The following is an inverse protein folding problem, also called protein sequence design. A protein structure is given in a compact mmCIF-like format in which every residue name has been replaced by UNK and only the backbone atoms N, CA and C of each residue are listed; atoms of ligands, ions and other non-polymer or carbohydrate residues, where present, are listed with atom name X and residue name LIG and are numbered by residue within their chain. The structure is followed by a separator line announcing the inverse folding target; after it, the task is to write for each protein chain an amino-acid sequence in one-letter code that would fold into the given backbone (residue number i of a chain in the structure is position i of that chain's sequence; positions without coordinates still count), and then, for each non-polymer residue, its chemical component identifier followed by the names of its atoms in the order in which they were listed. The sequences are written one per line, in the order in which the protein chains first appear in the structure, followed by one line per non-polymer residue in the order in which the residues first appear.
data_IF_590886147183
#
_entry.id   IF_590886147183
#
_cell.length_a   1.000
_cell.length_b   1.000
_cell.length_c   1.000
_cell.angle_alpha   90.00
_cell.angle_beta   90.00
_cell.angle_gamma   90.00
#
_symmetry.space_group_name_H-M   'P 1'
#
loop_
_entity.id
_entity.type
_entity.pdbx_description
1 polymer ?
#
# COMPACT_ATOMS: atom_id res chain seq x y z
N UNK A 1 8.23 -7.56 -12.52
CA UNK A 1 8.84 -7.50 -11.21
C UNK A 1 8.41 -8.76 -10.56
N UNK A 2 9.62 -9.36 -9.99
CA UNK A 2 9.29 -10.83 -8.98
C UNK A 2 8.28 -10.43 -8.00
N UNK A 3 7.50 -11.68 -7.45
CA UNK A 3 6.54 -11.33 -6.59
C UNK A 3 7.57 -11.13 -4.85
N UNK A 4 8.92 -11.22 -4.72
CA UNK A 4 9.58 -11.18 -3.76
C UNK A 4 10.01 -9.59 -4.16
N UNK A 5 10.60 -9.15 -4.87
CA UNK A 5 11.21 -7.85 -5.71
C UNK A 5 9.50 -6.47 -5.04
N UNK A 6 8.95 -7.23 -5.65
CA UNK A 6 7.71 -6.35 -5.13
C UNK A 6 7.07 -6.31 -3.74
N UNK A 7 7.43 -7.59 -2.82
CA UNK A 7 7.15 -7.38 -1.74
C UNK A 7 7.87 -6.33 -0.84
N UNK A 8 9.51 -6.51 -1.52
CA UNK A 8 10.33 -5.85 -0.82
C UNK A 8 9.70 -4.31 -0.91
N UNK A 9 9.53 -3.87 -1.85
CA UNK A 9 8.78 -2.40 -2.34
C UNK A 9 7.84 -1.64 -1.22
N UNK A 10 6.75 -2.95 -1.13
CA UNK A 10 6.02 -2.90 -0.29
C UNK A 10 6.01 -2.64 1.16
N UNK A 11 7.35 -3.50 1.48
CA UNK A 11 7.91 -2.92 2.68
C UNK A 11 8.85 -1.51 3.14
N UNK A 12 9.55 -1.12 1.81
CA UNK A 12 10.28 -0.16 2.04
C UNK A 12 9.60 0.92 1.77
N UNK A 13 8.74 0.95 0.40
CA UNK A 13 7.85 2.35 0.55
C UNK A 13 6.32 2.30 0.78
N UNK A 14 5.81 1.46 1.30
CA UNK A 14 4.33 1.71 1.68
C UNK A 14 4.71 1.61 3.14
N UNK A 15 5.70 0.83 3.64
CA UNK A 15 5.90 0.69 4.86
C UNK A 15 4.90 -0.47 5.94
N UNK A 16 4.98 -1.48 4.75
CA UNK A 16 4.12 -2.65 5.36
C UNK A 16 4.85 -4.11 6.47
N UNK A 17 5.46 -3.54 7.63
CA UNK A 17 6.53 -4.11 8.31
C UNK A 17 6.61 -5.61 8.09
N UNK A 18 5.23 -6.52 8.34
CA UNK A 18 5.41 -7.87 8.66
C UNK A 18 5.92 -8.44 7.17
N UNK A 19 6.46 -9.12 6.68
CA UNK A 19 6.75 -9.68 5.43
C UNK A 19 6.27 -10.72 4.89
N UNK A 20 5.82 -11.21 5.43
CA UNK A 20 4.42 -12.29 5.22
C UNK A 20 2.98 -11.47 4.50
N UNK A 21 3.04 -9.92 5.10
CA UNK A 21 1.84 -9.29 4.91
C UNK A 21 2.50 -8.58 3.54
N UNK A 22 3.45 -8.00 3.12
CA UNK A 22 3.95 -7.28 2.25
C UNK A 22 4.32 -8.45 1.16
N UNK A 23 4.58 -9.82 1.44
CA UNK A 23 4.11 -10.82 0.19
C UNK A 23 2.58 -10.92 -0.20
N UNK A 24 1.96 -11.38 0.79
CA UNK A 24 0.52 -11.21 0.26
C UNK A 24 -0.18 -10.21 -0.57
N UNK A 25 0.40 -8.66 0.20
CA UNK A 25 -0.20 -7.67 -0.97
C UNK A 25 0.28 -7.55 -2.51
N UNK A 26 1.56 -7.58 -2.05
CA UNK A 26 2.49 -7.91 -3.87
C UNK A 26 1.27 -8.84 -4.47
N UNK A 27 1.41 -9.89 -3.48
CA UNK A 27 0.21 -10.77 -4.45
C UNK A 27 -1.05 -10.62 -5.61
N UNK A 28 -1.34 -10.12 -4.00
CA UNK A 28 -2.84 -9.81 -4.24
C UNK A 28 -2.82 -8.62 -5.50
N UNK A 29 -2.17 -7.33 -5.07
CA UNK A 29 -2.33 -6.08 -5.80
C UNK A 29 -0.95 -5.73 -6.91
N UNK A 30 -0.38 -6.82 -6.81
CA UNK A 30 0.77 -6.26 -7.62
C UNK A 30 1.40 -5.00 -7.44
N UNK A 31 1.80 -4.32 -8.99
CA UNK A 31 2.19 -2.94 -8.84
C UNK A 31 1.10 -2.00 -8.47
N UNK A 32 -0.13 -2.22 -8.35
CA UNK A 32 -1.42 -1.21 -8.13
C UNK A 32 -1.42 -0.45 -7.02
N UNK A 33 -0.50 -0.63 -5.90
CA UNK A 33 -0.95 -0.27 -4.44
C UNK A 33 0.28 0.68 -4.54
N UNK A 34 1.55 0.36 -5.47
CA UNK A 34 2.57 1.35 -5.39
C UNK A 34 2.12 2.24 -6.44
N UNK A 35 1.53 2.26 -7.62
CA UNK A 35 0.99 2.80 -8.42
C UNK A 35 0.16 3.73 -7.81
N UNK A 36 -0.86 3.07 -6.98
CA UNK A 36 -1.50 4.71 -6.24
C UNK A 36 -1.12 5.53 -5.56
N UNK A 37 0.05 4.87 -4.76
CA UNK A 37 0.58 5.66 -4.08
C UNK A 37 1.67 6.83 -4.50
N UNK A 38 2.28 6.56 -5.89
CA UNK A 38 2.83 7.24 -6.46
C UNK A 38 2.14 8.11 -7.04
N UNK A 39 1.21 8.29 -8.00
CA UNK A 39 -0.10 8.92 -8.12
C UNK A 39 -0.28 10.18 -7.34
N UNK A 40 -0.37 9.33 -5.95
CA UNK A 40 -1.19 10.60 -4.56
C UNK A 40 -0.02 11.39 -4.49
N UNK A 41 0.82 10.79 -4.40
CA UNK A 41 2.39 11.54 -4.35
C UNK A 41 2.48 12.57 -5.38
N UNK A 42 2.30 12.55 -6.42
CA UNK A 42 2.31 13.34 -7.28
C UNK A 42 1.24 14.72 -7.08
N UNK A 43 0.10 14.29 -6.60
CA UNK A 43 -1.08 15.15 -6.31
C UNK A 43 -0.98 15.88 -5.20
N UNK A 44 0.39 15.57 -4.14
CA UNK A 44 0.77 16.23 -3.02
C UNK A 44 0.24 15.53 -2.00
N UNK A 45 0.20 14.44 -2.00
CA UNK A 45 -0.62 13.44 -0.76
C UNK A 45 0.58 12.95 -0.09
N UNK A 46 0.63 12.50 1.14
CA UNK A 46 1.51 12.05 1.70
C UNK A 46 1.34 10.47 2.71
N UNK A 47 2.35 9.95 2.65
CA UNK A 47 2.11 8.49 3.11
C UNK A 47 1.94 8.55 4.82
N UNK A 48 1.53 8.34 5.45
CA UNK A 48 0.65 8.39 6.88
C UNK A 48 1.26 7.02 7.37
N UNK A 49 0.70 5.94 6.94
CA UNK A 49 0.58 4.41 7.24
C UNK A 49 -0.02 3.78 6.05
N UNK A 50 0.41 2.37 6.36
CA UNK A 50 -0.12 1.61 5.59
C UNK A 50 -0.73 0.04 5.90
N UNK A 51 -1.44 -0.68 6.34
CA UNK A 51 -2.28 -1.76 6.95
C UNK A 51 -3.06 -2.92 5.94
N UNK A 52 -1.96 -3.88 5.76
CA UNK A 52 -2.71 -5.34 5.29
C UNK A 52 -3.46 -5.88 6.29
N UNK A 53 -5.23 -5.80 5.42
CA UNK A 53 -6.31 -6.53 5.89
C UNK A 53 -5.77 -8.04 5.71
N UNK A 54 -5.60 -9.12 6.51
CA UNK A 54 -5.47 -10.41 5.88
C UNK A 54 -6.80 -10.80 5.74
N UNK A 55 -7.67 -11.01 6.53
CA UNK A 55 -9.03 -11.66 6.42
C UNK A 55 -9.97 -11.24 5.11
N UNK A 56 -9.72 -9.10 5.50
CA UNK A 56 -10.58 -9.17 4.08
C UNK A 56 -9.68 -9.34 2.84
N UNK A 57 -8.91 -9.38 2.90
CA UNK A 57 -7.64 -9.58 1.67
C UNK A 57 -7.61 -8.12 1.09
N UNK A 58 -7.60 -7.41 2.05
CA UNK A 58 -7.92 -5.78 1.40
C UNK A 58 -6.56 -4.81 1.55
N UNK A 59 -5.71 -4.19 0.83
CA UNK A 59 -4.79 -3.00 1.79
C UNK A 59 -4.88 -2.01 1.78
N UNK A 60 -5.14 -0.92 2.83
CA UNK A 60 -4.99 0.05 3.70
C UNK A 60 -3.98 1.36 3.23
N UNK A 61 -3.94 2.34 2.53
CA UNK A 61 -2.89 3.37 3.00
C UNK A 61 -3.88 4.53 4.05
N UNK A 62 -2.94 4.72 4.39
CA UNK A 62 -3.36 6.14 5.59
C UNK A 62 -2.64 7.23 4.42
N UNK A 63 -3.21 8.30 4.04
CA UNK A 63 -3.07 9.35 3.68
C UNK A 63 -3.18 10.82 3.91
N UNK A 64 -2.08 11.79 3.86
CA UNK A 64 -2.47 13.27 4.60
C UNK A 64 -2.27 14.15 3.42
N UNK A 65 -3.10 15.18 3.26
CA UNK A 65 -2.93 16.44 2.71
C UNK A 65 -3.62 17.85 3.26
N UNK A 66 -2.51 18.65 3.47
CA UNK A 66 -2.74 19.50 4.57
C UNK A 66 -2.92 19.41 6.13
N UNK A 67 -4.16 19.71 6.38
CA UNK A 67 -4.81 18.98 7.62
C UNK A 67 -5.63 18.18 7.44
N UNK A 68 -5.98 17.66 6.24
CA UNK A 68 -7.06 16.40 6.18
C UNK A 68 -6.47 14.96 6.22
N UNK A 69 -6.65 14.34 6.95
CA UNK A 69 -6.52 12.57 6.65
C UNK A 69 -7.56 11.56 6.19
N UNK A 70 -7.38 11.13 5.04
CA UNK A 70 -7.78 10.22 4.58
C UNK A 70 -7.48 8.46 4.39
N UNK A 71 -8.55 7.51 4.12
CA UNK A 71 -8.07 6.60 3.86
C UNK A 71 -8.58 5.64 2.75
N UNK A 72 -7.64 5.10 2.00
CA UNK A 72 -7.94 4.75 0.70
C UNK A 72 -8.01 3.40 0.84
N UNK A 73 -9.34 2.33 0.78
CA UNK A 73 -9.04 0.81 0.96
C UNK A 73 -9.40 0.26 -0.71
N UNK A 74 -7.74 -0.48 -1.18
CA UNK A 74 -7.89 -1.17 -1.63
C UNK A 74 -8.31 -3.12 -1.98
N UNK A 75 -9.28 -3.07 -2.87
CA UNK A 75 -9.75 -4.60 -2.18
C UNK A 75 -10.09 -5.62 -3.83
N UNK A 76 -9.42 -6.67 -3.80
CA UNK A 76 -10.03 -7.78 -4.62
C UNK A 76 -11.36 -8.05 -4.51
N UNK A 77 -12.23 -7.80 -5.83
CA UNK A 77 -13.70 -8.61 -5.97
C UNK A 77 -13.45 -9.86 -6.09
#
# INVERSE_FOLDING_TARGET
MDVFELAKKYHVELGIKEPSFATMAAELFGDLGLSIMNHLKEEGYTLKGTRFLDYEKSLVLEIVKENKSYEILLRKL
#
